data_IF_715819078981
#
_entry.id   IF_715819078981
#
_cell.length_a   1.000
_cell.length_b   1.000
_cell.length_c   1.000
_cell.angle_alpha   90.00
_cell.angle_beta   90.00
_cell.angle_gamma   90.00
#
_symmetry.space_group_name_H-M   'P 1'
#
loop_
_entity.id
_entity.type
_entity.pdbx_description
1 polymer ?
#
# COMPACT_ATOMS: atom_id res chain seq x y z
N UNK A 1 17.55 2.91 -7.39
CA UNK A 1 16.54 2.34 -7.72
C UNK A 1 15.38 2.25 -7.29
N UNK A 2 14.79 2.93 -8.35
CA UNK A 2 12.59 3.07 -7.77
C UNK A 2 12.36 1.92 -7.65
N UNK A 3 11.63 2.24 -7.17
CA UNK A 3 10.55 0.73 -6.12
C UNK A 3 9.24 1.25 -7.10
N UNK A 4 9.00 -0.29 -7.79
CA UNK A 4 7.30 0.09 -8.42
C UNK A 4 6.50 -0.83 -7.34
N UNK A 5 5.41 0.22 -6.88
CA UNK A 5 4.35 -0.98 -6.19
C UNK A 5 3.14 -0.69 -7.13
N UNK A 6 2.45 -2.08 -6.57
CA UNK A 6 1.05 -2.11 -6.89
C UNK A 6 0.31 -2.06 -5.34
N UNK A 7 -1.11 -1.46 -5.59
CA UNK A 7 -2.06 -1.15 -4.66
C UNK A 7 -3.11 -2.21 -4.54
N UNK A 8 -3.08 -3.05 -3.72
CA UNK A 8 -4.47 -3.84 -3.96
C UNK A 8 -5.53 -3.63 -2.78
N UNK A 9 -6.90 -2.77 -3.19
CA UNK A 9 -7.81 -2.39 -2.22
C UNK A 9 -7.52 -0.86 -2.31
N UNK A 10 -8.29 0.18 -2.65
CA UNK A 10 -8.23 1.44 -3.03
C UNK A 10 -9.02 1.87 -2.27
N UNK A 11 -9.38 1.28 -1.08
CA UNK A 11 -10.05 2.17 0.47
C UNK A 11 -9.47 3.72 1.10
N UNK A 12 -9.59 3.84 2.00
CA UNK A 12 -8.88 5.21 2.92
C UNK A 12 -7.17 4.96 2.91
N UNK A 13 -7.04 3.79 3.30
CA UNK A 13 -5.51 3.47 3.23
C UNK A 13 -4.53 3.73 2.13
N UNK A 14 -5.20 2.68 1.10
CA UNK A 14 -4.52 2.94 -0.17
C UNK A 14 -4.44 3.68 -1.34
N UNK A 15 -5.83 4.74 -0.79
CA UNK A 15 -5.92 6.44 -1.52
C UNK A 15 -4.76 7.01 -1.00
N UNK A 16 -4.70 7.40 0.80
CA UNK A 16 -3.80 7.87 2.04
C UNK A 16 -2.41 7.83 1.13
N UNK A 17 -2.32 6.79 0.84
CA UNK A 17 -0.60 6.35 0.49
C UNK A 17 -0.33 6.73 -0.42
N UNK A 18 -1.08 6.60 -1.91
CA UNK A 18 -0.98 7.66 -2.51
C UNK A 18 -0.72 8.72 -2.81
N UNK A 19 -1.70 9.41 -1.90
CA UNK A 19 -1.91 10.94 -2.20
C UNK A 19 -0.43 11.13 -1.57
N UNK A 20 0.29 10.53 -0.39
CA UNK A 20 1.41 10.66 0.62
C UNK A 20 2.56 10.32 -0.56
N UNK A 21 2.49 9.45 -0.98
CA UNK A 21 3.54 9.60 -2.41
C UNK A 21 3.68 10.52 -3.05
N UNK A 22 2.92 11.14 -3.86
CA UNK A 22 2.63 12.30 -4.51
C UNK A 22 3.43 13.58 -3.64
N UNK A 23 2.30 13.85 -2.60
CA UNK A 23 2.19 14.96 -2.26
C UNK A 23 3.77 15.48 -1.69
N UNK A 24 4.24 14.15 -0.96
CA UNK A 24 5.94 14.12 -0.60
C UNK A 24 7.06 14.18 -1.54
N UNK A 25 6.40 14.18 -2.93
CA UNK A 25 7.51 14.05 -3.87
C UNK A 25 8.38 13.36 -4.04
N UNK A 26 8.09 12.27 -3.23
CA UNK A 26 8.90 10.62 -3.26
C UNK A 26 9.08 10.26 -4.88
N UNK A 27 10.66 10.52 -4.68
CA UNK A 27 10.64 9.44 -6.39
C UNK A 27 11.54 8.63 -6.68
N UNK A 28 12.08 8.07 -5.11
CA UNK A 28 12.40 6.51 -4.57
C UNK A 28 10.86 5.21 -5.04
N UNK A 29 9.72 5.77 -5.60
CA UNK A 29 8.94 4.96 -5.33
C UNK A 29 8.07 5.39 -6.56
N UNK A 30 7.32 4.92 -6.95
CA UNK A 30 6.37 4.72 -7.63
C UNK A 30 5.05 3.22 -8.35
N UNK A 31 3.61 4.17 -7.89
CA UNK A 31 2.61 3.38 -8.11
C UNK A 31 2.16 2.80 -9.72
N UNK A 32 2.36 2.35 -10.02
CA UNK A 32 1.72 1.80 -11.45
C UNK A 32 0.92 0.98 -11.66
N UNK A 33 0.32 -0.26 -10.63
CA UNK A 33 -1.00 -0.49 -10.98
C UNK A 33 -2.04 -0.37 -9.59
N UNK A 34 -3.14 -0.55 -9.58
CA UNK A 34 -4.04 0.06 -8.54
C UNK A 34 -5.27 -1.15 -8.81
N UNK A 35 -5.71 -2.60 -7.72
CA UNK A 35 -6.96 -2.98 -7.95
C UNK A 35 -7.66 -2.03 -7.00
N UNK A 36 -8.78 -1.63 -7.77
CA UNK A 36 -10.21 -0.53 -6.87
C UNK A 36 -11.13 -1.48 -7.56
N UNK A 37 -12.16 -2.02 -7.32
CA UNK A 37 -13.34 -2.49 -7.39
C UNK A 37 -14.29 -1.01 -6.95
N UNK A 38 -15.34 -1.21 -8.49
CA UNK A 38 -16.44 -0.12 -8.48
C UNK A 38 -15.85 0.92 -10.06
N UNK A 39 -16.72 2.04 -10.16
CA UNK A 39 -16.60 3.03 -10.95
C UNK A 39 -15.44 3.87 -11.12
N UNK A 40 -14.21 3.17 -11.84
CA UNK A 40 -12.63 4.36 -11.75
C UNK A 40 -13.12 5.75 -11.46
N UNK A 41 -14.44 6.28 -12.21
CA UNK A 41 -14.76 8.08 -11.69
C UNK A 41 -14.99 8.43 -10.22
N UNK A 42 -15.69 7.02 -9.49
CA UNK A 42 -15.72 7.17 -8.04
C UNK A 42 -14.36 6.87 -7.28
N UNK A 43 -13.61 6.09 -7.52
CA UNK A 43 -12.66 6.17 -7.29
C UNK A 43 -11.41 7.46 -7.34
N UNK A 44 -11.31 7.95 -8.42
CA UNK A 44 -11.15 9.36 -8.78
C UNK A 44 -11.57 10.34 -8.22
N UNK A 45 -12.88 10.36 -8.31
CA UNK A 45 -13.77 11.44 -7.19
C UNK A 45 -13.08 11.53 -5.50
N UNK A 46 -12.96 9.90 -4.75
CA UNK A 46 -12.65 9.39 -3.74
C UNK A 46 -11.04 10.18 -3.60
N UNK A 47 -10.39 9.99 -4.38
CA UNK A 47 -8.72 10.66 -4.42
C UNK A 47 -8.94 11.93 -4.37
N UNK A 48 -10.09 12.52 -5.12
CA UNK A 48 -9.81 14.22 -5.05
C UNK A 48 -10.35 15.02 -4.00
N UNK A 49 -11.43 14.34 -3.48
CA UNK A 49 -11.96 15.10 -1.91
C UNK A 49 -11.66 13.86 -0.84
N UNK A 50 -11.47 13.76 0.13
CA UNK A 50 -10.94 13.19 1.40
C UNK A 50 -11.60 13.74 2.48
N UNK A 51 -12.64 13.45 3.45
CA UNK A 51 -13.01 14.14 4.39
C UNK A 51 -12.53 14.41 5.39
N UNK A 52 -11.05 13.86 5.58
CA UNK A 52 -10.02 13.81 6.66
C UNK A 52 -8.70 14.98 6.33
N UNK A 53 -8.31 14.35 5.31
CA UNK A 53 -7.20 15.13 4.45
C UNK A 53 -7.62 16.52 3.62
N UNK A 54 -8.84 16.33 3.50
CA UNK A 54 -9.28 17.93 2.19
C UNK A 54 -9.33 17.57 0.58
N UNK A 55 -9.19 18.51 -0.21
CA UNK A 55 -8.92 18.56 -0.99
C UNK A 55 -7.22 17.93 -1.69
N UNK A 56 -7.42 16.88 -2.66
CA UNK A 56 -5.98 16.65 -3.00
C UNK A 56 -5.71 18.31 -4.16
N UNK A 57 -4.48 18.61 -3.79
CA UNK A 57 -4.16 19.99 -3.95
C UNK A 57 -3.26 19.28 -5.77
N UNK A 58 -3.08 18.33 -6.27
CA UNK A 58 -2.98 17.84 -7.18
C UNK A 58 -3.79 17.46 -8.61
N UNK A 59 -3.43 17.45 -9.73
CA UNK A 59 -4.33 17.31 -10.49
C UNK A 59 -4.42 15.59 -10.71
N UNK A 60 -6.47 15.31 -10.99
CA UNK A 60 -6.55 13.60 -11.13
C UNK A 60 -6.92 13.79 -12.81
N UNK A 61 -6.39 13.14 -13.42
CA UNK A 61 -7.06 12.75 -14.61
C UNK A 61 -7.46 11.17 -14.73
N UNK A 62 -8.41 11.36 -15.51
CA UNK A 62 -9.20 9.41 -15.53
C UNK A 62 -9.46 9.63 -17.33
N UNK A 63 -8.77 8.26 -18.00
CA UNK A 63 -8.48 8.12 -19.14
C UNK A 63 -8.57 6.40 -19.68
N UNK A 64 -9.63 5.97 -20.04
CA UNK A 64 -9.45 4.80 -20.30
C UNK A 64 -9.49 3.93 -18.73
N UNK A 65 -9.10 3.18 -18.61
CA UNK A 65 -8.47 2.40 -17.08
C UNK A 65 -7.37 2.92 -16.39
N UNK A 66 -7.36 3.96 -16.64
CA UNK A 66 -6.09 4.66 -15.60
C UNK A 66 -6.24 5.96 -15.15
N UNK A 67 -5.53 6.29 -14.04
CA UNK A 67 -5.48 7.30 -13.41
C UNK A 67 -4.09 7.93 -13.35
N UNK A 68 -3.99 9.10 -13.88
CA UNK A 68 -2.79 10.52 -13.85
C UNK A 68 -2.68 11.57 -12.46
N UNK A 69 -1.56 11.09 -11.88
CA UNK A 69 -1.63 12.50 -10.64
C UNK A 69 -0.67 13.21 -11.41
N UNK A 70 -0.19 13.21 -12.76
CA UNK A 70 0.94 13.89 -12.76
C UNK A 70 2.13 13.51 -13.02
N UNK A 71 2.24 12.31 -12.59
CA UNK A 71 3.47 11.28 -12.50
C UNK A 71 3.22 10.04 -13.51
N UNK A 72 2.35 10.02 -14.43
CA UNK A 72 2.12 9.02 -15.72
C UNK A 72 0.74 8.42 -15.38
N UNK A 73 0.98 7.45 -16.15
CA UNK A 73 -0.79 6.30 -15.98
C UNK A 73 -0.37 5.48 -15.06
N UNK A 74 -1.30 5.13 -14.19
CA UNK A 74 -1.44 4.65 -12.97
C UNK A 74 -2.37 3.40 -13.76
N UNK A 75 -2.07 2.14 -13.80
CA UNK A 75 -3.26 1.03 -14.54
C UNK A 75 -4.50 0.52 -13.29
N UNK A 76 -5.76 0.45 -13.82
CA UNK A 76 -6.62 0.29 -12.45
C UNK A 76 -7.70 -0.88 -12.69
N UNK A 77 -7.23 -1.95 -12.21
CA UNK A 77 -8.06 -3.28 -12.14
C UNK A 77 -9.22 -2.83 -12.08
N UNK A 78 -10.25 -3.90 -12.04
CA UNK A 78 -11.25 -3.87 -10.91
C UNK A 78 -12.31 -5.18 -10.82
N UNK A 79 -11.10 -5.83 -9.99
CA UNK A 79 -11.44 -7.53 -9.27
C UNK A 79 -11.90 -7.63 -7.50
N UNK A 80 -12.49 -8.40 -7.64
CA UNK A 80 -12.77 -8.97 -6.26
C UNK A 80 -11.89 -10.19 -6.09
N UNK A 81 -11.76 -10.90 -6.92
CA UNK A 81 -10.78 -12.07 -7.03
C UNK A 81 -9.69 -11.81 -7.35
N UNK A 82 -8.54 -12.00 -6.37
CA UNK A 82 -7.13 -11.90 -6.24
C UNK A 82 -6.61 -12.65 -7.35
N UNK A 83 -6.70 -13.71 -7.20
CA UNK A 83 -6.35 -14.75 -8.54
C UNK A 83 -6.23 -14.35 -10.01
N UNK A 84 -7.28 -13.62 -10.37
CA UNK A 84 -7.33 -12.59 -11.60
C UNK A 84 -6.37 -11.56 -11.79
N UNK A 85 -5.80 -10.62 -10.18
CA UNK A 85 -5.23 -9.61 -10.64
C UNK A 85 -4.20 -9.72 -11.14
N UNK A 86 -3.26 -9.10 -11.93
CA UNK A 86 -1.48 -9.10 -12.92
C UNK A 86 -1.21 -8.42 -11.44
N UNK A 87 0.13 -8.37 -11.25
CA UNK A 87 1.13 -7.41 -10.54
C UNK A 87 2.82 -7.42 -11.14
N UNK A 88 2.64 -8.00 -12.13
CA UNK A 88 3.79 -8.15 -13.22
C UNK A 88 4.36 -6.73 -13.71
N UNK A 89 5.36 -6.89 -12.64
CA UNK A 89 6.71 -5.65 -13.15
C UNK A 89 6.21 -4.78 -11.53
N UNK A 90 5.42 -5.03 -10.46
CA UNK A 90 5.47 -4.63 -9.37
C UNK A 90 6.53 -4.91 -8.23
N UNK A 91 7.13 -4.70 -7.98
CA UNK A 91 8.35 -4.87 -6.86
C UNK A 91 7.65 -5.02 -5.17
N UNK A 92 6.32 -4.47 -5.15
CA UNK A 92 5.86 -4.60 -3.91
C UNK A 92 4.49 -4.64 -3.73
N UNK A 93 3.33 -5.20 -3.92
CA UNK A 93 2.06 -5.18 -3.52
C UNK A 93 1.88 -4.35 -1.97
N UNK A 94 1.16 -3.35 -2.20
CA UNK A 94 0.48 -2.95 -0.96
C UNK A 94 -0.88 -3.51 -0.86
N UNK A 95 -1.35 -4.38 0.45
CA UNK A 95 -2.44 -5.41 0.45
C UNK A 95 -3.27 -4.56 1.95
N UNK A 96 -4.21 -3.55 0.80
CA UNK A 96 -4.71 -2.36 1.64
C UNK A 96 -6.59 -2.58 1.92
N UNK A 97 -6.96 -4.39 1.60
CA UNK A 97 -8.34 -4.87 1.66
C UNK A 97 -8.74 -4.51 3.16
N UNK A 98 -7.50 -5.48 4.05
CA UNK A 98 -8.23 -6.61 4.99
C UNK A 98 -8.69 -7.52 5.08
N UNK A 99 -8.66 -7.88 3.95
CA UNK A 99 -8.99 -9.51 3.28
C UNK A 99 -7.79 -10.53 3.85
N UNK A 100 -6.65 -10.12 3.07
CA UNK A 100 -5.61 -11.02 2.76
C UNK A 100 -4.67 -10.94 3.93
N UNK A 101 -5.01 -11.10 5.31
CA UNK A 101 -4.49 -11.18 6.52
C UNK A 101 -3.18 -12.08 7.21
N UNK A 102 -3.34 -13.12 6.20
CA UNK A 102 -2.31 -14.13 6.06
C UNK A 102 -1.52 -14.75 5.74
N UNK A 103 -0.25 -15.19 5.16
CA UNK A 103 0.78 -15.96 4.66
C UNK A 103 0.48 -16.06 3.01
N UNK A 104 -0.67 -17.28 3.51
CA UNK A 104 -1.08 -18.51 2.11
C UNK A 104 -2.13 -17.39 1.10
N UNK A 105 -2.73 -16.34 2.45
CA UNK A 105 -4.18 -15.36 0.97
C UNK A 105 -2.88 -14.61 0.30
N UNK A 106 -2.02 -13.93 1.43
CA UNK A 106 -1.22 -12.77 0.69
C UNK A 106 -0.28 -13.22 -0.54
N UNK A 107 0.34 -14.49 -0.48
CA UNK A 107 1.12 -15.23 -1.35
C UNK A 107 0.41 -15.19 -3.31
N UNK A 108 -1.00 -15.16 -2.56
CA UNK A 108 -1.62 -15.03 -4.32
C UNK A 108 -0.80 -13.63 -4.72
N UNK A 109 -0.86 -12.87 -4.58
CA UNK A 109 -0.19 -11.66 -5.03
C UNK A 109 1.16 -11.89 -5.82
N UNK A 110 2.32 -12.70 -4.77
CA UNK A 110 3.50 -13.15 -5.24
C UNK A 110 3.41 -13.76 -6.45
N UNK A 111 2.10 -15.16 -6.49
CA UNK A 111 2.42 -15.84 -7.47
C UNK A 111 1.68 -14.56 -8.73
N UNK A 112 1.18 -13.42 -8.46
CA UNK A 112 0.67 -13.08 -9.56
C UNK A 112 1.67 -12.17 -9.91
N UNK A 113 2.75 -12.26 -9.86
CA UNK A 113 3.63 -11.63 -10.26
C UNK A 113 4.33 -10.07 -9.52
N UNK A 114 3.95 -10.01 -8.34
CA UNK A 114 4.78 -9.34 -6.79
C UNK A 114 6.25 -10.24 -7.01
N UNK A 115 6.91 -8.96 -6.56
CA UNK A 115 8.34 -10.15 -5.99
C UNK A 115 8.13 -10.18 -4.23
N UNK A 116 7.26 -9.13 -3.51
CA UNK A 116 6.59 -8.93 -2.38
C UNK A 116 5.61 -8.43 -1.77
N UNK A 117 5.37 -8.74 -0.67
CA UNK A 117 4.04 -7.80 -0.07
C UNK A 117 4.05 -7.39 1.32
N UNK A 118 3.62 -6.15 0.98
CA UNK A 118 2.99 -5.35 2.72
C UNK A 118 1.93 -5.13 3.09
N UNK A 119 1.18 -5.85 3.93
CA UNK A 119 0.08 -5.72 4.23
C UNK A 119 0.06 -5.21 5.43
N UNK A 120 -1.01 -3.55 5.11
CA UNK A 120 -1.49 -3.05 5.89
C UNK A 120 -2.68 -3.05 7.41
N UNK A 121 -2.48 -4.18 7.53
CA UNK A 121 -3.18 -4.45 8.50
C UNK A 121 -2.54 -5.48 9.76
N UNK A 122 -2.91 -6.08 10.70
CA UNK A 122 -1.88 -6.74 11.86
C UNK A 122 -2.33 -8.71 10.54
N UNK A 123 -1.23 -9.28 10.52
CA UNK A 123 -1.68 -10.58 9.46
C UNK A 123 -0.76 -11.99 10.50
N UNK A 124 -1.42 -12.67 10.36
CA UNK A 124 -0.86 -14.04 10.81
C UNK A 124 0.14 -14.88 9.87
N UNK A 125 0.81 -15.42 10.77
CA UNK A 125 1.90 -16.87 9.80
C UNK A 125 2.79 -15.58 8.62
N UNK A 126 2.89 -14.55 9.03
CA UNK A 126 3.79 -13.73 8.08
C UNK A 126 5.07 -14.06 8.01
N UNK A 127 6.79 -13.92 7.66
CA UNK A 127 7.41 -13.77 7.23
C UNK A 127 7.91 -12.44 8.76
N UNK A 128 7.14 -11.36 8.63
CA UNK A 128 7.76 -10.07 9.76
C UNK A 128 6.68 -9.26 9.85
N UNK A 129 6.23 -8.86 11.07
CA UNK A 129 5.45 -7.88 11.63
C UNK A 129 6.48 -6.87 12.17
N UNK A 130 6.66 -5.66 11.30
CA UNK A 130 7.41 -4.51 10.85
C UNK A 130 6.63 -2.95 11.80
N UNK A 131 6.96 -2.51 12.54
CA UNK A 131 6.81 -1.00 12.97
C UNK A 131 8.12 0.04 12.41
N UNK A 132 7.63 0.81 11.90
CA UNK A 132 8.71 1.77 11.09
C UNK A 132 9.30 2.79 12.66
N UNK A 133 11.04 2.44 12.51
CA UNK A 133 11.29 3.48 14.07
C UNK A 133 11.57 2.18 15.12
N UNK A 134 11.12 1.23 15.10
CA UNK A 134 10.94 0.46 16.35
C UNK A 134 11.66 -1.02 15.59
N UNK A 135 11.15 -1.86 14.78
CA UNK A 135 12.23 -2.87 14.11
C UNK A 135 12.37 -3.22 12.66
N UNK A 136 11.99 -2.13 12.07
CA UNK A 136 12.24 -2.17 10.39
C UNK A 136 13.53 -2.41 10.36
N UNK A 137 14.69 -2.11 10.87
CA UNK A 137 15.99 -2.62 10.52
C UNK A 137 15.93 -4.24 9.90
N UNK A 138 15.06 -5.14 10.85
CA UNK A 138 15.19 -6.36 10.74
C UNK A 138 14.61 -6.76 9.41
N UNK A 139 13.92 -5.38 8.76
CA UNK A 139 13.58 -6.33 7.16
C UNK A 139 14.74 -7.35 6.39
N UNK A 140 14.39 -8.33 6.24
CA UNK A 140 15.34 -9.18 5.12
C UNK A 140 14.81 -9.16 3.90
N UNK A 141 16.05 -9.30 2.44
CA UNK A 141 15.37 -9.54 1.40
C UNK A 141 15.35 -11.04 0.88
N UNK A 142 14.96 -11.89 2.12
CA UNK A 142 14.31 -13.32 2.23
C UNK A 142 12.88 -12.88 2.46
N UNK A 143 12.24 -11.78 3.08
CA UNK A 143 10.75 -12.18 3.42
C UNK A 143 9.76 -11.42 2.48
N UNK A 144 9.08 -12.01 2.31
CA UNK A 144 8.43 -11.92 1.05
C UNK A 144 7.03 -11.50 1.26
N UNK A 145 6.41 -11.30 2.37
CA UNK A 145 5.15 -11.55 3.36
C UNK A 145 5.54 -10.59 4.55
N UNK A 146 5.20 -9.52 4.37
CA UNK A 146 5.33 -8.26 5.30
C UNK A 146 4.00 -7.79 5.88
N UNK A 147 3.94 -7.63 7.05
CA UNK A 147 2.36 -6.78 7.76
C UNK A 147 3.53 -5.27 8.28
N UNK A 148 2.59 -4.62 8.47
CA UNK A 148 2.78 -3.33 8.64
C UNK A 148 2.21 -3.27 10.34
N UNK A 149 1.26 -4.38 11.09
CA UNK A 149 0.67 -4.08 12.01
C UNK A 149 -0.62 -3.28 12.05
N UNK A 150 -1.07 -3.22 13.26
CA UNK A 150 -2.59 -2.21 13.09
C UNK A 150 -2.23 -1.07 13.52
N UNK A 151 -2.84 0.33 13.22
CA UNK A 151 -2.83 1.84 13.52
C UNK A 151 -2.27 1.86 15.19
N UNK A 152 -3.02 1.12 15.93
CA UNK A 152 -3.11 1.03 17.35
C UNK A 152 -1.28 0.63 17.44
N UNK A 153 -0.89 -0.12 16.93
CA UNK A 153 0.48 -0.98 16.92
C UNK A 153 1.42 0.47 16.76
N UNK A 154 0.64 0.93 15.62
CA UNK A 154 2.04 1.90 14.88
C UNK A 154 2.21 3.19 15.89
N UNK A 155 1.17 3.44 16.65
CA UNK A 155 1.25 4.77 17.67
C UNK A 155 1.67 3.86 18.74
N UNK A 156 1.33 2.89 19.17
CA UNK A 156 2.03 2.91 20.61
C UNK A 156 3.37 2.14 20.82
N UNK A 157 3.71 1.47 19.91
CA UNK A 157 5.03 0.69 19.91
C UNK A 157 6.61 2.00 19.88
N UNK A 158 6.22 2.98 19.27
CA UNK A 158 7.24 4.04 18.97
C UNK A 158 7.67 4.45 20.49
N UNK A 159 6.40 5.07 21.28
CA UNK A 159 6.06 5.17 22.33
C UNK A 159 6.82 4.49 23.44
N UNK A 160 6.47 3.06 23.90
CA UNK A 160 6.42 1.77 24.21
C UNK A 160 8.10 2.20 24.68
N UNK A 161 8.91 1.94 23.62
CA UNK A 161 10.55 1.83 22.26
C UNK A 161 10.78 2.97 23.42
N UNK A 162 11.18 4.55 23.18
CA UNK A 162 11.15 5.67 23.69
C UNK A 162 11.72 5.28 25.65
N UNK A 163 10.31 5.09 25.62
CA UNK A 163 9.99 4.70 27.21
C UNK A 163 10.83 3.74 28.13
N UNK A 164 11.30 2.37 27.16
CA UNK A 164 11.47 1.25 27.21
C UNK A 164 13.43 1.90 27.27
N UNK A 165 13.76 2.29 26.53
CA UNK A 165 15.25 2.43 26.36
C UNK A 165 15.88 3.69 27.18
N UNK A 166 15.09 4.13 28.06
CA UNK A 166 15.18 5.31 28.77
C UNK A 166 16.05 6.59 28.30
N UNK A 167 15.11 6.77 26.99
CA UNK A 167 15.47 8.70 26.58
C UNK A 167 14.68 9.26 27.19
N UNK A 168 14.28 9.13 28.58
CA UNK A 168 12.90 10.26 29.22
C UNK A 168 13.83 10.58 30.52
#
# INVERSE_FOLDING_TARGET
MTTTLGINGFGRIGRATLTSIIENARNDVIVSKINAPGPIETNAHLLRYDSVHGRFAGKVEVYDNNIDLGRGPIEVSSSYNAEELDWSGCDVVMECTGKFTTYDKALTHVKNGAKSVLISAPAKDVDRTVIFGVNDHEISRKDLIISNGSCTTNCLAPIAKVLNDGEV
#
